data_IF_567668585602
#
_entry.id   IF_567668585602
#
_cell.length_a   1.000
_cell.length_b   1.000
_cell.length_c   1.000
_cell.angle_alpha   90.00
_cell.angle_beta   90.00
_cell.angle_gamma   90.00
#
_symmetry.space_group_name_H-M   'P 1'
#
loop_
_entity.id
_entity.type
_entity.pdbx_description
1 polymer ?
#
# COMPACT_ATOMS: atom_id res chain seq x y z
N UNK A 1 -0.08 2.35 -7.12
CA UNK A 1 0.09 1.21 -5.62
C UNK A 1 1.00 1.00 -5.31
N UNK A 2 0.90 1.20 -4.24
CA UNK A 2 2.36 0.08 -3.67
C UNK A 2 2.06 -1.27 -2.55
N UNK A 3 1.67 -1.74 -3.47
CA UNK A 3 1.26 -3.07 -2.84
C UNK A 3 2.15 -3.83 -1.87
N UNK A 4 3.65 -3.87 -1.50
CA UNK A 4 4.83 -4.24 -0.87
C UNK A 4 3.96 -3.95 0.65
N UNK A 5 4.13 -1.82 0.62
CA UNK A 5 3.46 -1.61 1.98
C UNK A 5 3.06 -1.85 2.60
N UNK A 6 1.58 -1.91 1.65
CA UNK A 6 -0.23 -1.85 1.65
C UNK A 6 -0.43 -3.59 2.80
N UNK A 7 0.87 -4.69 1.88
CA UNK A 7 0.76 -5.62 2.46
C UNK A 7 1.57 -5.70 3.61
N UNK A 8 2.54 -5.25 4.13
CA UNK A 8 3.44 -4.93 5.27
C UNK A 8 3.16 -4.47 6.28
N UNK A 9 1.72 -2.91 6.00
CA UNK A 9 1.74 -2.80 7.18
C UNK A 9 -0.11 -3.42 7.32
N UNK A 10 -0.31 -4.37 6.90
CA UNK A 10 -1.66 -5.08 7.06
C UNK A 10 -1.42 -6.06 8.01
N UNK A 11 -2.57 -6.13 8.99
CA UNK A 11 -2.51 -6.67 10.29
C UNK A 11 -2.64 -8.16 10.26
N UNK A 12 -2.00 -8.75 11.04
CA UNK A 12 -1.94 -10.48 11.15
C UNK A 12 -2.91 -11.41 10.42
N UNK A 13 -3.99 -10.93 10.16
CA UNK A 13 -5.06 -11.92 9.83
C UNK A 13 -5.41 -12.11 7.86
N UNK A 14 -5.29 -13.37 7.41
CA UNK A 14 -5.25 -13.55 6.04
C UNK A 14 -5.94 -12.53 5.42
N UNK A 15 -7.61 -12.37 5.95
CA UNK A 15 -8.57 -11.83 5.10
C UNK A 15 -8.77 -10.41 5.37
N UNK A 16 -8.25 -10.03 6.32
CA UNK A 16 -7.71 -8.27 6.82
C UNK A 16 -6.41 -7.95 5.63
N UNK A 17 -5.76 -9.03 5.61
CA UNK A 17 -4.63 -8.62 4.26
C UNK A 17 -5.17 -8.74 3.10
N UNK A 18 -5.80 -9.43 2.78
CA UNK A 18 -6.37 -9.39 1.31
C UNK A 18 -7.25 -8.31 1.04
N UNK A 19 -8.22 -7.74 2.03
CA UNK A 19 -9.18 -6.66 2.42
C UNK A 19 -8.16 -5.74 1.66
N UNK A 20 -7.07 -5.49 2.57
CA UNK A 20 -6.19 -4.15 2.17
C UNK A 20 -5.33 -4.31 0.80
N UNK A 21 -5.38 -5.29 0.63
CA UNK A 21 -4.51 -5.28 -1.00
C UNK A 21 -5.19 -4.97 -1.92
N UNK A 22 -6.85 -5.89 -1.77
CA UNK A 22 -7.92 -4.98 -2.79
C UNK A 22 -8.56 -3.84 -2.87
N UNK A 23 -7.90 -3.12 -1.81
CA UNK A 23 -8.25 -1.37 -1.65
C UNK A 23 -9.09 -0.93 -2.92
N UNK A 24 -7.53 -0.89 -3.52
CA UNK A 24 -8.32 -0.20 -4.84
C UNK A 24 -8.83 -0.74 -6.28
N UNK A 25 -9.22 -2.52 -5.83
CA UNK A 25 -10.24 -2.66 -6.64
C UNK A 25 -11.32 -2.85 -6.78
N UNK A 26 -11.64 -2.92 -5.37
CA UNK A 26 -13.17 -3.20 -4.37
C UNK A 26 -13.75 -1.98 -4.66
N UNK A 27 -15.23 -1.43 -4.81
CA UNK A 27 -15.55 -0.01 -5.44
C UNK A 27 -17.24 -0.27 -5.25
N UNK A 28 -17.81 0.79 -4.54
CA UNK A 28 -19.36 0.61 -4.71
C UNK A 28 -19.82 -0.22 -3.80
N UNK A 29 -20.85 -0.87 -4.71
CA UNK A 29 -22.07 -1.39 -3.74
C UNK A 29 -21.21 -3.32 -3.82
N UNK A 30 -19.99 -3.38 -4.48
CA UNK A 30 -19.52 -4.43 -4.07
C UNK A 30 -18.73 -4.27 -2.85
N UNK A 31 -18.72 -3.48 -2.36
CA UNK A 31 -17.73 -2.58 -1.18
C UNK A 31 -18.64 -3.09 0.42
N UNK A 32 -19.99 -3.14 0.33
CA UNK A 32 -20.61 -2.95 0.91
C UNK A 32 -21.42 -4.51 1.03
N UNK A 33 -21.34 -5.34 0.15
CA UNK A 33 -21.06 -6.80 0.26
C UNK A 33 -20.60 -7.74 0.96
N UNK A 34 -19.09 -7.01 1.08
CA UNK A 34 -17.59 -7.63 1.67
C UNK A 34 -18.31 -8.52 3.09
N UNK A 35 -18.00 -9.17 3.78
CA UNK A 35 -17.70 -9.73 5.16
C UNK A 35 -16.94 -8.69 6.12
N UNK A 36 -17.41 -8.27 7.18
CA UNK A 36 -16.74 -7.71 8.05
C UNK A 36 -15.24 -7.59 8.33
N UNK A 37 -14.38 -8.75 7.97
CA UNK A 37 -12.89 -8.34 7.91
C UNK A 37 -12.46 -8.25 7.04
N UNK A 38 -12.60 -8.33 5.89
CA UNK A 38 -12.33 -8.22 4.56
C UNK A 38 -12.67 -6.34 4.38
N UNK A 39 -13.89 -5.84 4.91
CA UNK A 39 -14.20 -4.38 5.02
C UNK A 39 -12.94 -3.85 5.95
N UNK A 40 -12.76 -4.27 7.32
CA UNK A 40 -11.49 -3.78 7.61
C UNK A 40 -10.01 -3.47 7.12
N UNK A 41 -10.15 -4.68 6.24
CA UNK A 41 -8.71 -4.72 5.01
C UNK A 41 -8.67 -3.40 4.54
N UNK A 42 -10.28 -2.75 3.62
CA UNK A 42 -10.37 -1.80 2.98
C UNK A 42 -10.13 -0.02 3.78
N UNK A 43 -10.89 -0.38 5.15
CA UNK A 43 -10.40 1.00 5.95
C UNK A 43 -9.26 0.96 6.16
N UNK A 44 -8.45 -0.30 6.45
CA UNK A 44 -6.97 -0.19 6.86
C UNK A 44 -6.32 0.72 5.28
N UNK A 45 -6.23 -0.28 4.19
CA UNK A 45 -5.82 0.38 3.38
C UNK A 45 -6.37 1.61 2.65
N UNK A 46 -7.31 2.45 3.15
CA UNK A 46 -8.08 3.75 3.29
C UNK A 46 -6.83 4.57 3.90
N UNK A 47 -6.65 4.10 5.33
CA UNK A 47 -6.06 4.82 6.33
C UNK A 47 -4.41 4.92 6.00
N UNK A 48 -3.62 4.29 5.46
CA UNK A 48 -2.72 4.28 5.08
C UNK A 48 -2.44 5.09 3.90
N UNK A 49 -3.39 5.54 2.84
CA UNK A 49 -3.35 6.12 1.42
C UNK A 49 -3.68 7.83 2.11
N UNK A 50 -4.88 7.61 3.29
CA UNK A 50 -5.32 9.16 3.83
C UNK A 50 -3.71 9.41 4.68
N UNK A 51 -2.90 8.76 5.19
CA UNK A 51 -1.91 9.35 5.82
C UNK A 51 -1.09 9.61 4.82
N UNK A 52 -0.62 8.77 3.98
CA UNK A 52 0.64 8.67 2.91
C UNK A 52 0.39 10.32 2.00
N UNK A 53 -0.79 10.38 1.13
CA UNK A 53 -1.16 11.47 0.50
C UNK A 53 -1.03 12.86 1.03
N UNK A 54 -1.46 12.68 2.80
CA UNK A 54 -1.38 13.98 3.89
C UNK A 54 -0.09 14.39 3.63
N UNK A 55 1.06 13.57 3.65
CA UNK A 55 1.81 13.57 4.53
C UNK A 55 2.89 14.78 4.24
N UNK A 56 3.16 15.88 4.26
CA UNK A 56 4.34 16.76 3.43
C UNK A 56 5.57 16.30 2.41
N UNK A 57 6.20 14.80 3.19
CA UNK A 57 7.30 14.65 2.46
C UNK A 57 6.95 13.61 1.50
N UNK A 58 5.75 13.36 0.90
CA UNK A 58 5.13 12.42 -0.40
C UNK A 58 4.47 13.97 -1.37
N UNK A 59 4.02 15.15 -0.69
CA UNK A 59 3.78 15.98 -1.39
C UNK A 59 4.93 16.51 -1.57
N UNK A 60 5.93 16.53 -1.23
CA UNK A 60 7.28 17.30 -1.56
C UNK A 60 8.08 16.19 -2.53
N UNK A 61 7.80 15.05 -2.30
CA UNK A 61 8.48 13.31 -3.32
C UNK A 61 7.80 14.14 -4.62
N UNK A 62 6.65 14.20 -4.66
CA UNK A 62 5.75 13.75 -6.12
C UNK A 62 6.08 15.66 -6.70
N UNK A 63 6.68 16.62 -5.33
CA UNK A 63 7.03 17.84 -6.49
C UNK A 63 8.32 17.69 -6.91
N UNK A 64 9.24 16.68 -6.92
CA UNK A 64 10.79 16.14 -7.92
C UNK A 64 10.37 16.08 -9.16
N UNK A 65 9.10 15.44 -9.44
CA UNK A 65 8.92 14.60 -10.54
C UNK A 65 8.93 16.47 -11.94
N UNK A 66 9.60 16.06 -12.63
CA UNK A 66 9.31 16.77 -13.82
C UNK A 66 7.98 17.10 -14.23
N UNK A 67 7.70 18.73 -14.77
CA UNK A 67 6.33 18.73 -15.22
C UNK A 67 5.51 17.78 -16.16
N UNK A 68 6.53 17.15 -16.70
CA UNK A 68 6.42 16.91 -18.41
C UNK A 68 5.31 14.99 -17.54
N UNK A 69 5.64 14.89 -16.48
CA UNK A 69 5.36 13.43 -15.47
C UNK A 69 4.70 13.60 -14.59
N UNK A 70 4.20 14.83 -14.45
CA UNK A 70 3.15 15.72 -13.08
C UNK A 70 1.84 14.58 -13.20
N UNK A 71 1.03 14.23 -14.42
CA UNK A 71 -0.11 13.13 -14.33
C UNK A 71 0.16 11.77 -13.66
N UNK A 72 1.23 11.43 -13.96
CA UNK A 72 2.01 10.07 -13.14
C UNK A 72 2.99 9.97 -11.92
N UNK A 73 3.08 11.30 -10.98
CA UNK A 73 4.12 11.75 -10.49
C UNK A 73 3.20 10.84 -9.27
N UNK A 74 1.96 10.50 -8.99
CA UNK A 74 1.70 9.86 -7.85
C UNK A 74 1.95 8.15 -8.02
N UNK A 75 1.88 7.41 -9.25
CA UNK A 75 2.48 6.49 -9.21
C UNK A 75 4.05 6.14 -9.56
N UNK A 76 4.41 6.91 -10.31
CA UNK A 76 5.76 7.16 -9.91
C UNK A 76 6.37 6.93 -8.70
N UNK A 77 6.24 7.92 -7.37
CA UNK A 77 6.57 8.06 -6.04
C UNK A 77 5.83 6.67 -5.73
N UNK A 78 5.16 6.25 -5.54
CA UNK A 78 4.55 4.94 -5.37
C UNK A 78 5.22 3.58 -5.68
N UNK A 79 5.86 3.60 -6.58
CA UNK A 79 6.56 2.29 -7.24
C UNK A 79 8.03 3.23 -6.86
N UNK A 80 8.76 3.90 -6.72
CA UNK A 80 10.19 4.34 -5.92
C UNK A 80 9.96 4.06 -4.43
N UNK A 81 9.01 4.24 -4.03
CA UNK A 81 8.94 3.90 -2.17
C UNK A 81 8.69 2.23 -2.16
N UNK A 82 8.16 1.81 -3.25
CA UNK A 82 8.17 0.51 -2.97
C UNK A 82 9.36 -0.22 -3.65
N UNK A 83 10.11 0.80 -4.37
CA UNK A 83 11.53 -0.41 -4.32
C UNK A 83 12.97 0.14 -3.55
N UNK A 84 12.61 1.52 -2.75
CA UNK A 84 13.47 1.75 -1.28
C UNK A 84 13.22 1.09 -0.38
N UNK A 85 11.32 0.52 -0.31
CA UNK A 85 10.73 -0.28 0.82
C UNK A 85 11.90 -2.25 1.02
N UNK A 86 11.97 -2.66 -0.41
CA UNK A 86 12.39 -3.84 -1.09
C UNK A 86 14.12 -3.93 -0.58
N UNK A 87 14.58 -2.44 -1.01
CA UNK A 87 15.85 -2.30 -1.23
C UNK A 87 16.17 -2.18 0.39
N UNK A 88 15.53 -1.84 1.26
CA UNK A 88 15.39 -1.61 2.86
C UNK A 88 14.83 -2.74 3.54
N UNK A 89 14.22 -3.47 3.27
CA UNK A 89 13.60 -4.38 3.53
C UNK A 89 13.59 -4.88 5.14
N UNK A 90 15.53 -5.47 5.45
CA UNK A 90 15.30 -5.76 6.77
C UNK A 90 15.88 -4.64 7.76
N UNK A 91 15.15 -3.35 7.42
CA UNK A 91 14.98 -2.21 8.59
C UNK A 91 13.95 -2.66 8.69
N UNK A 92 12.56 -2.58 8.73
CA UNK A 92 10.97 -2.97 8.70
C UNK A 92 10.79 -4.53 8.61
N UNK A 93 11.35 -5.28 8.65
CA UNK A 93 10.47 -6.70 8.81
C UNK A 93 11.94 -7.70 9.00
N UNK A 94 11.33 -8.33 10.28
CA UNK A 94 12.52 -9.70 10.25
C UNK A 94 12.73 -10.94 9.44
N UNK A 95 11.50 -10.82 8.83
CA UNK A 95 11.42 -12.14 7.69
C UNK A 95 11.90 -11.90 6.08
N UNK A 96 12.77 -12.25 5.77
CA UNK A 96 13.12 -11.93 4.30
C UNK A 96 12.50 -11.53 3.07
N UNK A 97 12.12 -11.07 2.63
CA UNK A 97 11.48 -10.42 1.43
C UNK A 97 11.04 -11.60 0.46
N UNK A 98 11.84 -12.35 0.22
CA UNK A 98 11.40 -13.65 -0.58
C UNK A 98 10.61 -14.60 0.16
N UNK A 99 10.78 -15.04 1.47
CA UNK A 99 9.76 -15.49 2.29
C UNK A 99 8.33 -14.63 2.95
N UNK A 100 8.30 -13.39 2.94
CA UNK A 100 6.99 -12.65 2.79
C UNK A 100 6.52 -12.79 1.41
N UNK A 101 7.22 -12.83 0.50
CA UNK A 101 6.60 -12.86 -0.84
C UNK A 101 5.67 -14.19 -1.46
N UNK A 102 6.60 -14.97 -1.21
CA UNK A 102 6.23 -16.79 -1.28
C UNK A 102 5.27 -17.13 -0.63
N UNK A 103 5.38 -16.51 1.27
CA UNK A 103 4.58 -17.93 2.00
C UNK A 103 4.04 -16.40 2.86
N UNK A 104 3.21 -16.00 2.28
CA UNK A 104 2.21 -14.57 2.29
C UNK A 104 1.16 -15.24 3.38
N UNK A 105 1.75 -14.72 4.41
CA UNK A 105 1.15 -15.23 5.61
C UNK A 105 0.45 -16.80 6.01
#
# INVERSE_FOLDING_TARGET
MNWLAHLLLAESNPEVSLGNLLGDLIKGEAREALNPTLQRGLECHQAIDIFTDKHPLVKRSKQRISNEYRRFAGILIDVFYDYILANNWQHYSNVSLEEFTTSYK
#
